data_IF_832453019700
#
_entry.id   IF_832453019700
#
_cell.length_a   1.000
_cell.length_b   1.000
_cell.length_c   1.000
_cell.angle_alpha   90.00
_cell.angle_beta   90.00
_cell.angle_gamma   90.00
#
_symmetry.space_group_name_H-M   'P 1'
#
loop_
_entity.id
_entity.type
_entity.pdbx_description
1 polymer ?
#
# COMPACT_ATOMS: atom_id res chain seq x y z
N UNK A 1 -20.50 -3.88 -1.16
CA UNK A 1 -19.39 -4.86 -1.88
C UNK A 1 -18.06 -4.59 -1.06
N UNK A 2 -17.17 -5.41 -0.70
CA UNK A 2 -15.82 -5.50 -0.07
C UNK A 2 -15.47 -5.73 -0.78
N UNK A 3 -14.86 -4.15 -1.81
CA UNK A 3 -13.70 -4.73 -2.64
C UNK A 3 -12.33 -4.84 -2.31
N UNK A 4 -12.04 -5.20 -1.30
CA UNK A 4 -10.76 -5.98 -0.93
C UNK A 4 -11.24 -7.12 -0.77
N UNK A 5 -9.61 -7.75 -1.02
CA UNK A 5 -9.55 -9.50 -0.63
C UNK A 5 -8.48 -9.19 0.76
N UNK A 6 -8.19 -8.83 1.08
CA UNK A 6 -7.27 -8.33 2.16
C UNK A 6 -7.91 -7.44 3.46
N UNK A 7 -7.24 -7.45 4.83
CA UNK A 7 -7.42 -6.99 5.61
C UNK A 7 -6.68 -5.49 5.46
N UNK A 8 -7.27 -4.52 5.84
CA UNK A 8 -6.66 -2.95 5.93
C UNK A 8 -5.98 -3.02 7.51
N UNK A 9 -6.12 -3.25 8.77
CA UNK A 9 -5.66 -3.62 9.97
C UNK A 9 -4.13 -4.05 9.91
N UNK A 10 -4.38 -5.15 9.23
CA UNK A 10 -2.71 -6.16 8.63
C UNK A 10 -1.86 -5.62 7.90
N UNK A 11 -2.53 -5.16 6.46
CA UNK A 11 -2.23 -4.58 5.49
C UNK A 11 -1.14 -3.29 5.54
N UNK A 12 -1.69 -2.02 6.48
CA UNK A 12 -1.71 -0.92 6.29
C UNK A 12 -0.12 -0.28 6.95
N UNK A 13 -0.13 -1.10 8.64
CA UNK A 13 1.03 -1.18 9.07
C UNK A 13 2.49 -1.62 8.45
N UNK A 14 2.36 -3.15 7.47
CA UNK A 14 3.62 -2.72 6.30
C UNK A 14 3.86 -2.17 5.31
N UNK A 15 2.98 -1.53 4.50
CA UNK A 15 2.66 -0.04 3.82
C UNK A 15 3.49 0.76 4.59
N UNK A 16 3.07 1.35 5.47
CA UNK A 16 3.79 2.44 6.02
C UNK A 16 5.28 1.99 6.54
N UNK A 17 5.07 0.75 7.15
CA UNK A 17 6.98 0.89 7.23
C UNK A 17 7.44 0.57 6.10
N UNK A 18 6.98 -0.21 4.87
CA UNK A 18 7.84 0.36 3.32
C UNK A 18 7.96 1.69 3.39
N UNK A 19 7.01 2.22 3.18
CA UNK A 19 7.11 3.46 2.91
C UNK A 19 8.46 4.49 3.88
N UNK A 20 8.73 4.20 5.69
CA UNK A 20 9.70 4.35 6.00
C UNK A 20 10.79 4.24 5.69
N UNK A 21 10.97 2.87 5.79
CA UNK A 21 12.44 2.18 4.88
C UNK A 21 13.07 2.89 3.78
N UNK A 22 11.66 2.83 2.90
CA UNK A 22 12.31 3.71 1.54
C UNK A 22 12.47 5.06 1.84
N UNK A 23 12.01 5.54 2.49
CA UNK A 23 11.91 7.50 2.41
C UNK A 23 13.74 7.45 2.74
N UNK A 24 14.19 8.35 2.10
CA UNK A 24 15.58 8.68 2.21
C UNK A 24 15.85 10.40 2.00
N UNK A 25 14.99 11.00 1.27
CA UNK A 25 15.20 12.45 1.09
C UNK A 25 13.77 13.37 0.53
N UNK A 26 13.46 12.52 -0.60
CA UNK A 26 11.95 13.10 -0.79
C UNK A 26 10.66 12.77 -0.40
N UNK A 27 10.17 12.22 -1.55
CA UNK A 27 9.17 11.13 -1.55
C UNK A 27 9.22 10.01 -1.90
N UNK A 28 8.71 9.02 -1.35
CA UNK A 28 8.15 7.99 -2.25
C UNK A 28 7.68 7.26 -3.04
N UNK A 29 7.70 6.81 -4.35
CA UNK A 29 6.57 6.97 -5.22
C UNK A 29 6.02 5.69 -5.12
N UNK A 30 4.50 5.61 -5.38
CA UNK A 30 3.55 4.81 -5.72
C UNK A 30 3.99 3.52 -5.91
N UNK A 31 4.78 2.77 -7.00
CA UNK A 31 5.40 2.42 -7.74
C UNK A 31 6.73 1.65 -6.90
N UNK A 32 7.75 2.57 -6.32
CA UNK A 32 8.62 1.76 -5.36
C UNK A 32 8.20 1.32 -4.01
N UNK A 33 6.62 2.23 -3.43
CA UNK A 33 6.43 1.39 -2.74
C UNK A 33 5.51 -0.07 -2.88
N UNK A 34 5.31 -0.14 -4.38
CA UNK A 34 4.34 -1.37 -4.98
C UNK A 34 5.56 -2.62 -5.13
N UNK A 35 6.67 -2.35 -5.08
CA UNK A 35 7.51 -2.77 -5.71
C UNK A 35 8.39 -3.29 -4.30
N UNK A 36 8.62 -2.38 -3.21
CA UNK A 36 9.15 -2.98 -2.11
C UNK A 36 8.08 -3.63 -1.23
N UNK A 37 7.09 -3.76 -1.51
CA UNK A 37 5.96 -4.27 -0.39
C UNK A 37 6.27 -5.71 -1.50
N UNK A 38 6.50 -5.85 -2.78
CA UNK A 38 6.53 -7.32 -3.00
C UNK A 38 8.00 -8.30 -2.83
N UNK A 39 8.87 -7.30 -2.42
CA UNK A 39 10.67 -7.43 -1.94
C UNK A 39 10.05 -7.95 -0.16
N UNK A 40 9.45 -7.07 0.40
CA UNK A 40 9.13 -7.39 2.09
C UNK A 40 8.75 -8.94 2.11
N UNK A 41 9.04 -9.55 2.59
CA UNK A 41 8.39 -10.80 3.24
C UNK A 41 7.29 -10.89 3.85
N UNK A 42 6.87 -9.98 4.19
CA UNK A 42 5.69 -10.36 5.15
C UNK A 42 4.56 -9.46 4.44
N UNK A 43 5.06 -8.39 3.46
CA UNK A 43 3.94 -7.66 2.11
C UNK A 43 3.95 -8.59 1.69
N UNK A 44 4.72 -9.84 0.76
CA UNK A 44 4.69 -11.02 -0.19
C UNK A 44 3.77 -11.34 0.01
N UNK A 45 3.94 -12.11 1.53
CA UNK A 45 3.25 -13.15 1.75
C UNK A 45 1.64 -12.75 2.24
N UNK A 46 0.73 -11.22 2.56
CA UNK A 46 -0.08 -10.22 2.09
C UNK A 46 -0.56 -10.63 1.09
N UNK A 47 0.53 -10.12 -0.04
CA UNK A 47 -0.24 -10.04 -1.65
C UNK A 47 -0.46 -11.30 -1.82
N UNK A 48 0.04 -12.65 -1.73
CA UNK A 48 0.11 -14.20 -1.75
C UNK A 48 -1.28 -14.62 -1.70
N UNK A 49 -1.71 -14.24 0.13
CA UNK A 49 -2.94 -14.47 0.18
C UNK A 49 -4.40 -13.87 0.12
N UNK A 50 -3.91 -12.49 -0.58
CA UNK A 50 -5.19 -11.72 -1.21
C UNK A 50 -4.98 -12.11 -2.12
N UNK A 51 -4.01 -12.79 -3.43
CA UNK A 51 -4.37 -13.36 -4.19
C UNK A 51 -5.26 -14.41 -4.72
N UNK A 52 -4.93 -15.50 -3.28
CA UNK A 52 -5.29 -16.41 -3.36
C UNK A 52 -7.40 -16.26 -3.08
N UNK A 53 -7.35 -15.09 -1.91
CA UNK A 53 -8.94 -15.07 -1.74
C UNK A 53 -9.68 -14.21 -3.15
N UNK A 54 -9.01 -13.37 -3.81
CA UNK A 54 -9.56 -12.59 -4.73
C UNK A 54 -9.56 -14.13 -5.84
N UNK A 55 -9.13 -14.82 -5.84
CA UNK A 55 -9.41 -15.94 -6.77
C UNK A 55 -10.15 -17.20 -6.72
N UNK A 56 -10.75 -17.24 -5.30
CA UNK A 56 -11.57 -18.00 -4.71
C UNK A 56 -12.99 -17.08 -4.96
N UNK A 57 -12.83 -15.75 -4.96
CA UNK A 57 -13.84 -15.39 -4.71
C UNK A 57 -14.51 -14.60 -6.65
N UNK A 58 -13.52 -14.83 -7.57
CA UNK A 58 -14.17 -14.26 -8.70
C UNK A 58 -13.18 -15.28 -9.73
N UNK A 59 -13.31 -15.42 -10.85
CA UNK A 59 -13.02 -16.88 -11.95
C UNK A 59 -11.92 -15.39 -12.39
N UNK A 60 -11.20 -14.19 -12.23
CA UNK A 60 -10.33 -13.96 -12.61
C UNK A 60 -9.36 -14.13 -12.17
N UNK A 61 -7.72 -14.01 -12.66
CA UNK A 61 -6.61 -14.09 -11.78
C UNK A 61 -5.92 -12.91 -11.67
N UNK A 62 -5.92 -12.22 -10.31
CA UNK A 62 -4.87 -10.92 -10.27
C UNK A 62 -3.48 -11.68 -10.40
N UNK A 63 -2.66 -10.81 -10.88
CA UNK A 63 -1.24 -10.77 -10.38
C UNK A 63 -0.60 -9.79 -9.42
N UNK A 64 0.17 -10.27 -8.32
CA UNK A 64 0.60 -10.05 -7.54
C UNK A 64 0.89 -8.35 -7.29
N UNK A 65 1.54 -7.96 -8.91
CA UNK A 65 2.00 -6.31 -9.22
C UNK A 65 0.27 -5.53 -9.01
N UNK A 66 -0.23 -6.16 -9.84
CA UNK A 66 -1.63 -5.83 -9.62
C UNK A 66 -2.50 -5.42 -8.56
N UNK A 67 -2.32 -6.70 -7.23
CA UNK A 67 -3.17 -7.01 -6.27
C UNK A 67 -1.87 -5.53 -5.25
N UNK A 68 -0.64 -5.67 -5.35
CA UNK A 68 -0.12 -4.74 -4.05
C UNK A 68 -0.57 -3.72 -4.70
N UNK A 69 -0.84 -3.11 -5.93
CA UNK A 69 -0.85 -1.62 -6.73
C UNK A 69 -2.23 -1.60 -6.11
N UNK A 70 -3.54 -2.57 -5.97
CA UNK A 70 -4.47 -2.13 -5.03
C UNK A 70 -4.34 -1.96 -3.66
N UNK A 71 -3.78 -2.95 -2.87
CA UNK A 71 -2.94 -2.46 -1.52
C UNK A 71 -2.93 -1.19 -1.46
N UNK A 72 -1.64 -0.55 -1.76
CA UNK A 72 -0.86 0.71 -1.95
C UNK A 72 -2.79 1.95 -1.96
N UNK A 73 -3.26 1.40 -3.36
CA UNK A 73 -4.25 2.32 -3.79
C UNK A 73 -5.34 2.13 -2.59
N UNK A 74 -5.79 1.51 -1.84
CA UNK A 74 -6.51 1.55 -0.81
C UNK A 74 -5.91 2.43 0.55
N UNK A 75 -4.71 1.70 0.94
CA UNK A 75 -3.99 2.58 1.81
C UNK A 75 -4.21 4.29 1.43
N UNK A 76 -3.73 4.51 0.27
CA UNK A 76 -3.95 6.16 -0.33
C UNK A 76 -5.39 6.63 -0.02
N UNK A 77 -6.49 5.79 0.01
CA UNK A 77 -7.93 5.68 -0.18
C UNK A 77 -8.23 6.38 1.18
N UNK A 78 -7.99 5.46 2.40
CA UNK A 78 -8.14 5.61 3.75
C UNK A 78 -7.47 6.66 4.50
N UNK A 79 -6.32 7.36 3.82
CA UNK A 79 -5.48 8.35 4.12
C UNK A 79 -6.20 9.42 3.22
N UNK A 80 -7.33 9.42 2.61
CA UNK A 80 -8.03 11.03 1.83
C UNK A 80 -9.45 10.66 2.69
N UNK A 81 -10.07 9.76 2.75
CA UNK A 81 -10.97 9.70 3.48
C UNK A 81 -10.62 9.89 5.21
N UNK A 82 -9.71 10.03 5.96
CA UNK A 82 -9.40 10.15 7.06
C UNK A 82 -9.90 8.95 8.23
N UNK A 83 -9.49 7.82 7.34
CA UNK A 83 -10.11 6.59 7.81
C UNK A 83 -8.83 5.95 8.33
N UNK A 84 -7.63 6.05 8.22
CA UNK A 84 -6.52 5.59 8.46
C UNK A 84 -5.79 6.31 9.54
N UNK A 85 -5.27 5.14 10.48
CA UNK A 85 -4.32 5.78 11.81
C UNK A 85 -2.93 6.16 11.25
N UNK A 86 -2.37 6.60 9.97
CA UNK A 86 -1.21 7.22 9.54
C UNK A 86 -1.46 8.01 8.77
N UNK A 87 -2.95 8.78 9.02
CA UNK A 87 -3.34 9.78 8.23
C UNK A 87 -2.14 11.26 8.34
N UNK A 88 -1.84 10.79 9.57
CA UNK A 88 -1.12 12.39 10.37
C UNK A 88 0.07 11.79 10.43
N UNK A 89 0.77 10.69 9.88
CA UNK A 89 2.02 10.31 9.93
C UNK A 89 3.42 10.41 8.39
N UNK A 90 2.30 10.40 7.59
CA UNK A 90 2.74 10.97 5.67
C UNK A 90 2.20 12.16 5.33
N UNK A 91 2.90 13.13 4.54
CA UNK A 91 2.87 13.71 3.46
C UNK A 91 2.29 12.89 2.29
N UNK A 92 1.28 13.46 1.37
CA UNK A 92 1.07 12.40 0.19
C UNK A 92 0.72 14.15 -0.66
N UNK A 93 1.90 13.66 -1.40
CA UNK A 93 1.49 14.92 -2.97
C UNK A 93 1.73 14.07 -4.13
N UNK A 94 1.55 14.60 -5.29
CA UNK A 94 1.55 14.42 -6.74
C UNK A 94 2.99 14.67 -7.00
N UNK A 95 4.05 13.59 -7.37
CA UNK A 95 5.34 13.78 -7.55
C UNK A 95 5.39 12.78 -9.00
N UNK A 96 6.06 13.79 -10.07
CA UNK A 96 6.48 12.86 -11.64
C UNK A 96 5.09 11.91 -12.01
N UNK A 97 4.07 12.86 -11.81
CA UNK A 97 2.80 11.86 -12.46
C UNK A 97 1.83 11.03 -11.70
N UNK A 98 2.60 10.87 -10.44
CA UNK A 98 2.14 9.59 -9.31
C UNK A 98 1.85 10.05 -8.17
N UNK A 99 0.94 9.13 -7.52
CA UNK A 99 1.02 10.21 -5.97
C UNK A 99 2.34 9.28 -5.07
N UNK A 100 2.76 9.99 -4.63
CA UNK A 100 4.03 9.95 -3.62
C UNK A 100 3.62 9.68 -1.86
N UNK A 101 4.89 9.69 -1.15
CA UNK A 101 4.54 9.85 0.07
C UNK A 101 5.73 10.47 0.87
N UNK A 102 6.27 10.89 1.98
CA UNK A 102 7.29 10.67 2.65
C UNK A 102 6.51 11.43 4.04
N UNK A 103 7.65 10.53 5.17
CA UNK A 103 6.97 10.53 6.74
C UNK A 103 6.96 12.24 6.62
N UNK A 104 5.95 12.57 7.94
CA UNK A 104 6.13 13.88 8.14
C UNK A 104 7.29 13.44 9.55
N UNK A 105 7.70 14.77 9.38
CA UNK A 105 8.94 15.11 10.56
C UNK A 105 8.08 15.18 11.99
N UNK A 106 8.25 14.29 13.05
CA UNK A 106 7.86 15.18 14.60
C UNK A 106 8.53 16.51 14.40
N UNK A 107 7.45 17.40 14.22
CA UNK A 107 7.61 18.85 14.83
C UNK A 107 8.04 18.57 16.85
#
# INVERSE_FOLDING_TARGET
MKDTFFNQDETEPIIADVIRKNYKNDFVPHKEIVEALLDDPIGKDLVERACQEQKRQTSNRWSANKMASNMVQWFSKRITDHDSRYERQFERSKFRGGWAYKPRQKT
#
